data_IF_335684103497
#
_entry.id   IF_335684103497
#
_cell.length_a   1.000
_cell.length_b   1.000
_cell.length_c   1.000
_cell.angle_alpha   90.00
_cell.angle_beta   90.00
_cell.angle_gamma   90.00
#
_symmetry.space_group_name_H-M   'P 1'
#
loop_
_entity.id
_entity.type
_entity.pdbx_description
1 polymer ?
#
# COMPACT_ATOMS: atom_id res chain seq x y z
N UNK A 1 11.33 -5.22 -20.19
CA UNK A 1 10.27 -4.52 -19.94
C UNK A 1 8.99 -5.23 -20.14
N UNK A 2 8.11 -5.67 -19.24
CA UNK A 2 6.65 -5.97 -19.09
C UNK A 2 5.55 -5.08 -19.65
N UNK A 3 5.07 -5.54 -20.64
CA UNK A 3 3.92 -4.72 -21.08
C UNK A 3 2.14 -5.50 -21.18
N UNK A 4 1.46 -5.00 -20.66
CA UNK A 4 0.33 -5.68 -20.87
C UNK A 4 -1.05 -5.19 -21.65
N UNK A 5 -1.16 -5.96 -23.18
CA UNK A 5 -2.29 -5.78 -23.72
C UNK A 5 -3.41 -6.08 -23.92
N UNK A 6 -3.69 -6.78 -22.61
CA UNK A 6 -5.46 -7.17 -22.45
C UNK A 6 -5.86 -6.17 -21.79
N UNK A 7 -7.11 -6.06 -22.85
CA UNK A 7 -8.10 -4.66 -22.71
C UNK A 7 -8.71 -4.23 -21.42
N UNK A 8 -8.16 -5.46 -20.69
CA UNK A 8 -8.93 -5.14 -19.09
C UNK A 8 -8.07 -5.01 -18.14
N UNK A 9 -6.47 -5.00 -18.64
CA UNK A 9 -5.12 -4.39 -17.35
C UNK A 9 -4.63 -4.03 -18.57
N UNK A 10 -4.35 -3.12 -19.51
CA UNK A 10 -3.32 -2.33 -20.26
C UNK A 10 -3.15 -0.93 -19.68
N UNK A 11 -3.95 -0.55 -18.67
CA UNK A 11 -3.98 0.96 -18.71
C UNK A 11 -4.17 1.21 -17.37
N UNK A 12 -3.67 2.32 -16.88
CA UNK A 12 -3.43 2.98 -15.65
C UNK A 12 -2.80 2.11 -14.99
N UNK A 13 -1.72 1.63 -15.61
CA UNK A 13 -0.66 1.01 -14.10
C UNK A 13 -0.24 1.39 -13.07
N UNK A 14 -0.77 1.26 -11.79
CA UNK A 14 0.03 2.28 -10.77
C UNK A 14 0.16 0.97 -9.64
N UNK A 15 0.98 1.80 -9.22
CA UNK A 15 2.17 1.41 -7.70
C UNK A 15 2.13 -0.04 -7.87
N UNK A 16 3.49 -0.32 -8.39
CA UNK A 16 3.64 -1.78 -8.53
C UNK A 16 4.64 -1.86 -7.17
N UNK A 17 4.61 -3.06 -7.05
CA UNK A 17 5.37 -3.66 -5.70
C UNK A 17 6.08 -5.03 -6.04
N UNK A 18 7.25 -4.95 -5.79
CA UNK A 18 8.03 -6.35 -5.84
C UNK A 18 8.30 -6.63 -4.13
N UNK A 19 7.97 -8.32 -4.48
CA UNK A 19 8.45 -9.25 -3.22
C UNK A 19 8.91 -10.43 -3.58
N UNK A 20 9.64 -10.84 -2.83
CA UNK A 20 10.89 -12.04 -3.51
C UNK A 20 9.66 -13.02 -2.35
N UNK A 21 9.12 -13.95 -2.71
CA UNK A 21 7.96 -15.11 -2.05
C UNK A 21 8.34 -16.68 -2.73
N UNK A 22 7.86 -17.12 -1.69
CA UNK A 22 8.09 -18.79 -2.38
C UNK A 22 6.99 -19.16 -3.29
N UNK A 23 7.28 -19.78 -4.20
CA UNK A 23 6.49 -19.99 -5.13
C UNK A 23 5.56 -21.77 -4.59
N UNK A 24 4.51 -22.28 -5.67
CA UNK A 24 4.01 -23.77 -4.41
C UNK A 24 5.11 -24.51 -4.79
N UNK A 25 6.30 -24.32 -5.28
CA UNK A 25 7.27 -25.27 -5.30
C UNK A 25 8.16 -25.21 -4.50
N UNK A 26 8.35 -24.16 -3.73
CA UNK A 26 8.91 -24.56 -2.34
C UNK A 26 10.14 -22.96 -2.71
N UNK A 27 10.18 -22.94 -4.31
CA UNK A 27 11.41 -21.63 -5.33
C UNK A 27 11.10 -20.01 -4.79
N UNK A 28 12.43 -19.67 -4.40
CA UNK A 28 12.21 -17.90 -4.31
C UNK A 28 11.99 -17.30 -5.83
N UNK A 29 10.83 -16.52 -6.10
CA UNK A 29 10.51 -15.79 -7.38
C UNK A 29 9.89 -14.56 -6.39
N UNK A 30 10.31 -13.36 -7.56
CA UNK A 30 10.16 -12.31 -8.14
C UNK A 30 8.49 -12.23 -7.86
N UNK A 31 7.75 -11.32 -7.41
CA UNK A 31 5.84 -11.25 -7.83
C UNK A 31 6.13 -9.34 -7.82
N UNK A 32 5.43 -9.01 -9.21
CA UNK A 32 5.18 -7.98 -8.89
C UNK A 32 3.86 -7.75 -8.74
N UNK A 33 3.21 -6.91 -7.52
CA UNK A 33 2.10 -6.63 -7.50
C UNK A 33 1.72 -5.21 -7.67
N UNK A 34 0.39 -5.31 -8.63
CA UNK A 34 -0.15 -3.81 -9.20
C UNK A 34 -1.31 -3.86 -9.36
N UNK A 35 -1.55 -2.46 -9.85
CA UNK A 35 -3.08 -2.08 -9.56
C UNK A 35 -3.23 -1.61 -11.44
N UNK A 36 -3.80 -1.94 -12.43
CA UNK A 36 -4.69 -1.81 -13.41
C UNK A 36 -6.01 -2.25 -13.74
N UNK A 37 -5.97 -1.38 -15.11
CA UNK A 37 -7.73 -1.03 -15.64
C UNK A 37 -7.93 -0.98 -17.18
N UNK A 38 -9.01 -1.02 -17.57
CA UNK A 38 -9.24 -0.81 -19.22
C UNK A 38 -8.91 0.44 -19.30
N UNK A 39 -8.64 0.67 -20.37
CA UNK A 39 -8.47 2.69 -21.95
C UNK A 39 -9.43 3.29 -20.31
N UNK A 40 -10.75 2.93 -20.12
CA UNK A 40 -11.30 4.03 -19.45
C UNK A 40 -11.17 4.49 -18.24
N UNK A 41 -10.80 5.53 -18.05
CA UNK A 41 -9.77 5.43 -16.64
C UNK A 41 -11.76 6.05 -15.75
N UNK A 42 -11.12 5.63 -14.40
CA UNK A 42 -10.64 4.96 -13.40
C UNK A 42 -11.70 4.11 -12.38
N UNK A 43 -12.56 3.40 -12.61
CA UNK A 43 -13.57 2.81 -12.61
C UNK A 43 -13.66 1.68 -12.25
N UNK A 44 -12.95 1.02 -12.99
CA UNK A 44 -12.63 -0.52 -12.99
C UNK A 44 -11.43 -0.81 -12.75
N UNK A 45 -10.92 -0.25 -11.80
CA UNK A 45 -9.04 -0.66 -11.46
C UNK A 45 -9.31 -1.95 -10.01
N UNK A 46 -8.27 -2.40 -10.96
CA UNK A 46 -8.11 -4.48 -10.29
C UNK A 46 -6.60 -4.59 -9.92
N UNK A 47 -6.16 -5.31 -8.71
CA UNK A 47 -5.51 -5.92 -8.31
C UNK A 47 -5.06 -7.16 -9.20
N UNK A 48 -3.15 -6.79 -9.69
CA UNK A 48 -2.81 -8.10 -10.34
C UNK A 48 -1.55 -8.41 -9.87
N UNK A 49 -0.88 -9.57 -10.44
CA UNK A 49 0.23 -10.28 -9.89
C UNK A 49 0.90 -10.91 -11.15
N UNK A 50 2.40 -10.54 -11.13
CA UNK A 50 3.07 -10.96 -12.53
C UNK A 50 4.34 -11.71 -11.08
N UNK A 51 4.57 -13.03 -12.20
CA UNK A 51 5.80 -13.73 -11.53
C UNK A 51 7.13 -13.61 -12.41
N UNK A 52 8.25 -13.61 -11.61
CA UNK A 52 9.61 -13.82 -12.70
C UNK A 52 10.06 -15.18 -13.05
N UNK A 53 10.48 -15.37 -13.68
CA UNK A 53 11.09 -16.65 -14.45
C UNK A 53 11.97 -17.06 -13.22
N UNK A 54 13.09 -16.31 -13.14
CA UNK A 54 13.96 -16.77 -11.56
C UNK A 54 13.81 -16.03 -10.78
N UNK A 55 14.47 -16.84 -9.79
CA UNK A 55 15.07 -15.71 -7.98
C UNK A 55 15.82 -14.08 -8.59
N UNK A 56 15.55 -13.41 -9.67
CA UNK A 56 15.91 -12.32 -10.23
C UNK A 56 15.18 -11.31 -10.36
N UNK A 57 15.07 -10.04 -9.72
CA UNK A 57 14.54 -9.30 -9.86
C UNK A 57 14.29 -8.67 -11.25
N UNK A 58 15.33 -8.65 -12.01
CA UNK A 58 15.27 -7.94 -13.35
C UNK A 58 14.45 -8.91 -14.36
N UNK A 59 13.95 -9.71 -14.03
CA UNK A 59 12.77 -10.76 -14.67
C UNK A 59 13.50 -12.09 -15.67
N UNK A 60 12.56 -12.52 -16.70
CA UNK A 60 11.56 -11.92 -17.14
C UNK A 60 9.98 -12.24 -16.56
N UNK A 61 9.30 -11.67 -16.59
CA UNK A 61 8.47 -11.90 -16.02
C UNK A 61 7.25 -12.43 -16.62
N UNK A 62 6.28 -13.12 -16.04
CA UNK A 62 4.78 -13.16 -17.13
C UNK A 62 3.42 -13.23 -16.06
N UNK A 63 2.60 -12.82 -16.70
CA UNK A 63 1.15 -12.69 -15.62
C UNK A 63 0.60 -14.04 -15.12
N UNK A 64 0.46 -13.51 -13.98
CA UNK A 64 -0.31 -14.91 -13.13
C UNK A 64 -1.49 -14.82 -12.96
N UNK A 65 -2.16 -13.51 -12.21
CA UNK A 65 -3.22 -13.36 -11.93
C UNK A 65 -4.09 -12.18 -11.73
N UNK A 66 -4.90 -12.12 -11.59
CA UNK A 66 -5.99 -10.86 -11.00
C UNK A 66 -6.48 -11.38 -9.84
N UNK A 67 -5.90 -10.41 -8.48
CA UNK A 67 -6.36 -11.10 -6.81
C UNK A 67 -8.15 -10.23 -6.92
N UNK A 68 -9.15 -10.93 -6.63
CA UNK A 68 -10.33 -11.11 -6.15
C UNK A 68 -10.65 -11.48 -5.36
N UNK A 69 -11.76 -10.96 -4.23
CA UNK A 69 -13.12 -12.01 -4.43
C UNK A 69 -14.40 -12.06 -4.45
N UNK A 70 -14.67 -13.05 -4.95
CA UNK A 70 -15.82 -13.35 -5.82
C UNK A 70 -16.95 -12.83 -5.50
N UNK A 71 -17.05 -12.51 -3.88
CA UNK A 71 -18.61 -12.45 -3.79
C UNK A 71 -17.93 -10.51 -3.31
N UNK A 72 -17.10 -10.08 -3.60
CA UNK A 72 -16.80 -8.97 -3.20
C UNK A 72 -15.73 -7.90 -4.11
N UNK A 73 -16.11 -8.47 -5.33
CA UNK A 73 -15.64 -7.88 -6.54
C UNK A 73 -15.29 -6.44 -7.53
N UNK A 74 -14.85 -5.72 -6.09
CA UNK A 74 -15.40 -3.70 -6.27
C UNK A 74 -13.89 -3.48 -6.96
N UNK A 75 -13.99 -2.17 -7.10
CA UNK A 75 -13.08 -1.56 -7.09
C UNK A 75 -11.85 -1.64 -6.09
N UNK A 76 -10.35 -2.00 -6.50
CA UNK A 76 -9.56 -2.31 -5.62
C UNK A 76 -7.98 -2.12 -5.96
N UNK A 77 -6.80 -1.51 -5.36
CA UNK A 77 -5.62 -0.96 -5.97
C UNK A 77 -4.88 -1.38 -4.56
N UNK A 78 -3.60 -0.80 -4.90
CA UNK A 78 -2.50 -0.67 -3.70
C UNK A 78 -2.76 -1.90 -3.46
N UNK A 79 -2.09 -3.46 -3.47
CA UNK A 79 -1.82 -4.48 -2.77
C UNK A 79 -0.48 -4.44 -2.21
N UNK A 80 -0.60 -4.75 -1.27
CA UNK A 80 1.05 -4.89 -0.59
C UNK A 80 1.15 -6.22 0.16
N UNK A 81 1.65 -7.34 0.08
CA UNK A 81 1.36 -8.37 1.08
C UNK A 81 2.51 -8.64 2.17
N UNK A 82 1.41 -9.38 3.08
CA UNK A 82 2.47 -9.88 4.39
C UNK A 82 2.38 -10.93 5.09
N UNK A 83 3.55 -11.69 5.24
CA UNK A 83 3.92 -12.94 5.70
C UNK A 83 3.79 -12.94 7.26
N UNK A 84 3.23 -13.91 7.49
CA UNK A 84 3.44 -13.46 9.48
C UNK A 84 2.87 -14.84 9.39
N UNK A 85 3.56 -15.78 10.95
CA UNK A 85 3.20 -16.96 11.28
C UNK A 85 3.09 -18.08 10.57
N UNK A 86 3.96 -17.87 9.09
CA UNK A 86 4.10 -19.35 8.25
C UNK A 86 2.33 -18.96 7.17
N UNK A 87 1.97 -17.75 7.95
CA UNK A 87 0.68 -17.74 6.64
C UNK A 87 1.23 -15.83 5.68
N UNK A 88 0.30 -15.81 4.51
CA UNK A 88 0.20 -15.22 3.82
C UNK A 88 -0.65 -14.19 3.43
N UNK A 89 -0.97 -13.16 2.99
CA UNK A 89 -1.96 -12.37 2.92
C UNK A 89 -1.38 -11.32 2.26
N UNK A 90 -2.77 -10.23 1.66
CA UNK A 90 -2.72 -9.27 1.09
C UNK A 90 -3.42 -8.06 1.98
N UNK A 91 -2.93 -7.41 2.23
CA UNK A 91 -3.57 -6.00 2.41
C UNK A 91 -3.84 -4.76 1.03
N UNK A 92 -4.77 -4.17 0.97
CA UNK A 92 -5.02 -3.69 0.16
C UNK A 92 -5.93 -2.19 0.17
N UNK A 93 -6.68 -1.44 -0.41
CA UNK A 93 -7.07 -0.35 -1.18
C UNK A 93 -8.52 -0.93 -1.23
N UNK A 94 -9.98 -0.86 -1.35
CA UNK A 94 -11.33 -1.10 -1.92
C UNK A 94 -12.01 -0.48 -1.24
N UNK A 95 -13.40 -0.50 -2.81
CA UNK A 95 -14.40 0.33 -2.28
C UNK A 95 -15.44 -0.59 -0.90
N UNK A 96 -16.69 -0.53 -0.35
CA UNK A 96 -17.47 -1.76 0.17
C UNK A 96 -18.72 -1.83 -0.75
N UNK A 97 -18.39 -1.28 -1.64
CA UNK A 97 -19.73 -1.61 -2.68
C UNK A 97 -19.38 -1.45 -4.40
N UNK A 98 -19.80 -2.30 -5.01
CA UNK A 98 -20.15 -1.74 -6.69
C UNK A 98 -20.77 -0.27 -6.80
N UNK A 99 -19.94 0.97 -7.48
CA UNK A 99 -20.68 1.98 -7.34
C UNK A 99 -20.18 2.50 -9.04
N UNK A 100 -20.46 3.04 -9.59
CA UNK A 100 -20.00 4.32 -10.60
C UNK A 100 -19.42 5.21 -9.96
N UNK A 101 -18.73 6.69 -10.83
CA UNK A 101 -18.00 7.19 -10.51
C UNK A 101 -18.86 8.45 -9.81
N UNK A 102 -17.73 8.84 -8.26
CA UNK A 102 -17.77 9.91 -7.02
C UNK A 102 -17.14 9.54 -6.45
N UNK A 103 -17.21 10.36 -5.10
CA UNK A 103 -15.98 9.90 -3.97
C UNK A 103 -16.79 8.78 -3.20
N UNK A 104 -16.34 7.65 -3.69
CA UNK A 104 -16.27 6.39 -3.00
C UNK A 104 -15.46 6.39 -1.47
N UNK A 105 -15.91 5.74 -0.55
CA UNK A 105 -14.79 5.64 0.40
C UNK A 105 -13.69 4.61 -0.31
N UNK A 106 -12.79 5.04 0.23
CA UNK A 106 -11.89 3.78 -0.13
C UNK A 106 -11.17 3.34 1.59
N UNK A 107 -11.77 1.61 1.99
CA UNK A 107 -10.92 1.30 2.61
C UNK A 107 -10.18 0.39 2.58
N UNK A 108 -9.14 0.05 3.96
CA UNK A 108 -7.95 -1.00 3.98
C UNK A 108 -9.01 -2.60 4.03
N UNK A 109 -8.59 -3.21 3.47
CA UNK A 109 -8.87 -4.80 3.66
C UNK A 109 -7.84 -5.51 3.48
N UNK A 110 -7.95 -6.97 4.50
CA UNK A 110 -6.86 -7.84 3.93
C UNK A 110 -7.79 -9.55 4.16
N UNK A 111 -6.62 -10.08 2.74
CA UNK A 111 -7.37 -11.38 2.73
C UNK A 111 -6.31 -12.36 2.70
N UNK A 112 -6.31 -13.49 3.38
CA UNK A 112 -5.69 -14.57 3.18
C UNK A 112 -4.97 -15.41 1.73
N UNK A 113 -3.91 -15.19 1.45
CA UNK A 113 -3.42 -15.99 0.53
C UNK A 113 -3.52 -17.69 0.68
N UNK A 114 -3.40 -18.37 -0.49
CA UNK A 114 -2.82 -19.89 -0.26
C UNK A 114 -1.29 -19.91 -1.32
N UNK A 115 -1.23 -19.15 -1.96
CA UNK A 115 0.10 -18.84 -2.83
C UNK A 115 -0.01 -17.32 -2.98
N UNK A 116 1.34 -17.02 -3.68
CA UNK A 116 1.39 -15.21 -3.99
C UNK A 116 0.23 -14.63 -4.67
N UNK A 117 -0.80 -15.53 -5.62
CA UNK A 117 -1.14 -15.02 -6.75
C UNK A 117 -3.00 -15.51 -6.85
N UNK A 118 -3.53 -16.02 -4.84
CA UNK A 118 -4.41 -16.88 -5.51
C UNK A 118 -5.38 -16.55 -3.71
N UNK A 119 -5.90 -15.76 -4.02
CA UNK A 119 -6.57 -15.84 -2.04
C UNK A 119 -7.10 -17.03 -1.87
N UNK A 120 -7.24 -17.33 -0.61
CA UNK A 120 -8.38 -18.35 -0.03
C UNK A 120 -9.16 -18.23 1.36
N UNK A 121 -9.79 -16.54 1.01
CA UNK A 121 -10.97 -16.80 1.55
C UNK A 121 -11.53 -15.38 1.34
N UNK A 122 -12.45 -14.93 2.30
CA UNK A 122 -12.86 -13.83 1.93
C UNK A 122 -12.18 -12.37 2.26
N UNK A 123 -12.27 -11.46 2.28
CA UNK A 123 -11.29 -10.06 2.51
C UNK A 123 -12.68 -9.79 3.80
N UNK A 124 -11.34 -8.62 4.63
CA UNK A 124 -12.02 -8.23 6.08
C UNK A 124 -11.68 -7.18 5.88
N UNK A 125 -12.83 -6.02 6.13
CA UNK A 125 -12.77 -4.34 6.62
C UNK A 125 -11.68 -4.48 7.81
N UNK A 126 -10.32 -3.65 7.38
CA UNK A 126 -9.63 -3.53 8.97
C UNK A 126 -9.79 -2.24 9.33
N UNK A 127 -9.47 -1.11 8.47
CA UNK A 127 -10.18 0.26 8.75
C UNK A 127 -10.93 0.67 7.46
N UNK A 128 -11.57 1.98 7.84
CA UNK A 128 -12.40 3.15 7.40
C UNK A 128 -11.50 4.55 7.49
N UNK A 129 -12.05 5.06 6.28
CA UNK A 129 -11.70 6.97 6.70
C UNK A 129 -12.51 7.55 8.32
N UNK A 130 -12.22 7.49 9.20
CA UNK A 130 -12.72 7.87 10.16
C UNK A 130 -12.34 8.97 10.94
N UNK A 131 -11.07 9.13 11.11
CA UNK A 131 -10.65 10.44 11.00
C UNK A 131 -10.77 11.52 10.34
N UNK A 132 -10.71 13.23 11.31
CA UNK A 132 -10.27 14.47 10.09
C UNK A 132 -9.40 14.69 9.10
N UNK A 133 -8.27 13.66 9.84
CA UNK A 133 -7.33 13.82 8.62
C UNK A 133 -6.99 12.69 7.43
N UNK A 134 -8.49 12.33 7.49
CA UNK A 134 -8.45 11.02 6.15
C UNK A 134 -9.28 11.43 5.32
N UNK A 135 -9.83 12.53 5.77
CA UNK A 135 -11.10 13.04 4.95
C UNK A 135 -11.03 14.52 4.36
N UNK A 136 -9.89 14.89 4.04
CA UNK A 136 -9.99 16.23 2.73
C UNK A 136 -9.63 15.59 1.31
N UNK A 137 -10.94 16.37 0.54
CA UNK A 137 -11.24 15.79 -0.60
C UNK A 137 -11.92 14.55 -1.07
N UNK A 138 -11.26 13.69 -0.05
CA UNK A 138 -12.38 12.27 -0.22
C UNK A 138 -12.04 11.63 0.80
N UNK A 139 -13.14 10.72 1.63
CA UNK A 139 -12.74 9.84 2.78
C UNK A 139 -11.70 8.51 1.83
N UNK A 140 -10.76 8.76 2.51
CA UNK A 140 -9.75 7.53 1.59
C UNK A 140 -8.74 7.14 2.77
N UNK A 141 -8.23 5.61 2.94
CA UNK A 141 -7.20 4.41 3.11
C UNK A 141 -6.73 4.09 2.21
N UNK A 142 -5.11 4.22 1.58
CA UNK A 142 -4.91 4.04 0.39
C UNK A 142 -3.43 3.53 0.81
N UNK A 143 -2.65 3.05 -0.47
CA UNK A 143 -1.18 2.53 0.00
C UNK A 143 -0.74 2.05 1.27
N UNK A 144 -1.39 0.92 1.56
CA UNK A 144 -0.98 0.00 2.53
C UNK A 144 0.63 -0.48 2.43
N UNK A 145 1.18 -0.26 3.45
CA UNK A 145 2.59 -0.39 3.62
C UNK A 145 2.83 -1.05 5.27
N UNK A 146 3.34 -2.60 5.30
CA UNK A 146 3.60 -3.54 6.50
C UNK A 146 5.18 -3.21 7.02
N UNK A 147 5.89 -2.50 7.89
CA UNK A 147 7.03 -3.06 8.68
C UNK A 147 6.88 -4.14 9.81
N UNK A 148 7.50 -5.01 10.51
CA UNK A 148 7.38 -5.95 11.30
C UNK A 148 8.23 -5.36 12.14
N UNK A 149 8.17 -5.48 13.67
CA UNK A 149 9.43 -4.88 14.74
C UNK A 149 8.43 -5.13 16.04
N UNK A 150 9.41 -5.60 17.10
CA UNK A 150 9.31 -6.28 18.04
C UNK A 150 8.22 -6.90 18.48
N UNK A 151 7.92 -7.90 17.67
CA UNK A 151 6.21 -8.51 18.09
C UNK A 151 5.07 -7.90 17.62
N UNK A 152 5.58 -6.30 17.39
CA UNK A 152 4.35 -6.07 16.49
C UNK A 152 4.12 -5.58 14.63
N UNK A 153 3.13 -5.69 14.47
CA UNK A 153 3.16 -5.13 13.19
C UNK A 153 2.54 -3.85 12.50
N UNK A 154 3.31 -2.85 12.17
CA UNK A 154 3.03 -1.52 11.46
C UNK A 154 2.38 -1.59 10.14
N UNK A 155 1.24 -1.25 10.27
CA UNK A 155 0.52 -1.31 8.63
C UNK A 155 0.28 0.16 8.57
N UNK A 156 1.10 1.26 8.04
CA UNK A 156 1.08 2.73 7.57
C UNK A 156 0.13 2.64 6.22
N UNK A 157 -0.51 3.51 6.31
CA UNK A 157 -1.08 3.90 5.32
C UNK A 157 -2.19 5.59 4.99
N UNK A 158 -2.03 5.93 3.72
CA UNK A 158 -2.11 7.15 3.43
C UNK A 158 -4.25 7.49 3.57
N UNK A 159 -4.16 8.78 4.41
CA UNK A 159 -5.55 8.93 4.17
C UNK A 159 -5.88 10.17 3.50
N UNK A 160 -6.99 10.61 3.57
CA UNK A 160 -7.06 11.76 2.55
C UNK A 160 -7.35 11.57 0.77
N UNK A 161 -7.84 12.59 0.30
CA UNK A 161 -7.44 12.30 -1.88
C UNK A 161 -6.27 12.73 -1.98
N UNK A 162 -5.43 11.70 -2.97
CA UNK A 162 -3.97 12.68 -3.22
C UNK A 162 -3.68 13.70 -3.96
N UNK A 163 -5.27 14.30 -4.40
CA UNK A 163 -5.27 15.39 -5.00
C UNK A 163 -5.18 16.26 -3.88
N UNK A 164 -5.34 16.57 -3.05
CA UNK A 164 -4.82 17.52 -1.82
C UNK A 164 -3.65 17.90 -1.28
N UNK A 165 -3.37 18.51 -1.03
CA UNK A 165 -2.09 18.44 0.11
C UNK A 165 -1.89 18.21 1.73
N UNK A 166 -3.29 17.96 2.43
CA UNK A 166 -3.52 17.16 2.81
C UNK A 166 -3.00 15.76 3.24
N UNK A 167 -3.49 15.10 2.04
CA UNK A 167 -2.74 13.29 1.95
C UNK A 167 -1.36 13.26 3.12
N UNK A 168 -1.62 12.35 4.05
CA UNK A 168 -0.81 12.12 5.12
C UNK A 168 -0.69 10.53 5.26
N UNK A 169 -0.08 10.32 5.83
CA UNK A 169 0.66 8.71 6.83
C UNK A 169 -0.01 8.34 7.94
N UNK A 170 -0.93 7.86 8.55
CA UNK A 170 -1.52 7.01 9.46
C UNK A 170 -0.51 5.93 9.80
N UNK A 171 -1.18 4.80 11.05
CA UNK A 171 -0.66 3.34 11.17
C UNK A 171 -1.10 2.68 11.85
N UNK A 172 -1.61 1.49 11.48
CA UNK A 172 -2.37 0.69 12.43
C UNK A 172 -1.53 0.02 12.89
N UNK A 173 -1.84 -1.02 14.46
CA UNK A 173 -1.17 -1.12 15.25
C UNK A 173 -1.39 -3.11 15.24
N UNK A 174 -0.65 -4.06 15.14
CA UNK A 174 -1.29 -5.46 15.82
C UNK A 174 -0.22 -6.21 16.16
N UNK A 175 -0.72 -6.89 16.88
CA UNK A 175 0.39 -8.11 17.76
C UNK A 175 0.95 -9.14 16.31
N UNK A 176 1.68 -9.36 16.16
CA UNK A 176 2.06 -10.82 15.45
C UNK A 176 1.70 -11.74 15.38
N UNK A 177 1.24 -12.12 16.91
CA UNK A 177 0.53 -13.56 17.79
C UNK A 177 -0.92 -13.22 17.59
N UNK A 178 -1.58 -12.17 17.32
CA UNK A 178 -3.11 -11.76 16.93
C UNK A 178 -3.25 -12.62 16.04
N UNK A 179 -4.93 -12.97 15.68
CA UNK A 179 -5.51 -13.19 14.29
C UNK A 179 -5.67 -12.30 13.36
N UNK A 180 -4.87 -11.43 12.56
CA UNK A 180 -4.93 -10.35 11.87
C UNK A 180 -6.12 -10.36 10.55
N UNK A 181 -6.94 -11.84 10.79
CA UNK A 181 -8.43 -11.53 10.22
C UNK A 181 -9.65 -10.99 11.47
N UNK A 182 -9.50 -11.01 11.87
CA UNK A 182 -10.12 -10.23 13.06
C UNK A 182 -9.94 -8.54 13.06
N UNK A 183 -11.09 -7.72 12.53
CA UNK A 183 -11.09 -6.09 12.69
C UNK A 183 -9.99 -5.54 13.83
N UNK A 184 -10.44 -6.14 15.12
CA UNK A 184 -10.36 -5.51 16.59
C UNK A 184 -8.93 -6.37 16.54
N UNK A 185 -8.24 -6.67 16.00
CA UNK A 185 -6.90 -6.92 16.13
C UNK A 185 -5.49 -5.77 15.44
N UNK A 186 -6.45 -5.17 15.05
CA UNK A 186 -5.80 -3.65 14.40
C UNK A 186 -6.08 -2.61 15.19
N UNK A 187 -5.66 -2.18 16.09
CA UNK A 187 -5.59 -0.81 16.29
C UNK A 187 -4.66 0.08 15.61
N UNK A 188 -6.06 1.38 15.39
CA UNK A 188 -5.46 2.53 14.50
C UNK A 188 -4.82 3.58 15.65
N UNK A 189 -3.72 4.10 14.83
CA UNK A 189 -3.44 5.38 15.88
C UNK A 189 -4.28 6.64 15.35
N UNK A 190 -4.46 7.43 16.91
CA UNK A 190 -5.30 8.79 16.35
C UNK A 190 -4.58 9.61 15.74
N UNK A 191 -3.44 10.09 14.96
CA UNK A 191 -2.63 11.08 14.52
C UNK A 191 -1.73 10.38 12.83
N UNK A 192 -1.84 10.47 12.01
CA UNK A 192 -0.91 10.73 10.98
C UNK A 192 1.03 11.13 11.45
N UNK A 193 1.81 10.09 11.55
CA UNK A 193 2.96 10.19 11.76
C UNK A 193 3.66 10.45 10.09
N UNK A 194 3.41 11.22 9.32
CA UNK A 194 3.93 11.79 8.08
C UNK A 194 2.86 13.02 7.79
N UNK A 195 3.12 14.12 7.82
CA UNK A 195 2.45 14.90 6.99
C UNK A 195 3.29 15.99 6.10
N UNK A 196 2.03 17.17 5.56
CA UNK A 196 2.47 18.47 5.29
C UNK A 196 3.97 18.76 5.76
N UNK A 197 4.51 19.31 5.10
CA UNK A 197 5.47 20.58 5.48
C UNK A 197 6.15 21.65 4.99
N UNK A 198 4.97 22.50 4.90
CA UNK A 198 5.39 23.65 4.07
C UNK A 198 7.16 24.15 3.58
N UNK A 199 7.37 24.53 4.94
CA UNK A 199 9.04 25.33 4.40
C UNK A 199 9.93 23.63 4.48
N UNK A 200 9.62 22.64 4.30
CA UNK A 200 10.48 21.85 3.63
C UNK A 200 9.95 21.28 2.15
N UNK A 201 8.95 22.27 1.75
CA UNK A 201 8.38 21.73 0.02
C UNK A 201 7.54 20.63 -0.04
N UNK A 202 7.08 20.16 1.16
CA UNK A 202 6.80 18.92 1.08
C UNK A 202 5.34 18.66 1.30
N UNK A 203 4.28 18.19 0.40
CA UNK A 203 2.71 19.01 0.31
C UNK A 203 2.20 17.19 -0.05
N UNK A 204 1.42 16.80 0.55
CA UNK A 204 0.61 15.39 -0.06
C UNK A 204 1.80 14.48 0.37
N UNK A 205 2.35 14.20 1.35
CA UNK A 205 3.34 13.14 1.75
C UNK A 205 2.90 11.91 1.98
N UNK A 206 2.50 10.98 1.05
CA UNK A 206 2.39 9.46 1.23
C UNK A 206 2.81 8.77 0.01
N UNK A 207 1.84 7.56 0.01
CA UNK A 207 1.70 5.90 -0.61
C UNK A 207 3.26 5.45 -0.23
N UNK A 208 3.60 5.25 0.92
CA UNK A 208 4.97 5.00 1.56
C UNK A 208 5.38 3.72 1.41
N UNK A 209 7.14 3.27 1.20
CA UNK A 209 7.31 1.77 1.65
C UNK A 209 8.36 1.73 2.93
N UNK A 210 8.64 0.55 3.54
CA UNK A 210 9.74 0.62 4.24
C UNK A 210 11.03 -0.36 3.77
N UNK A 211 12.01 0.09 3.78
CA UNK A 211 13.27 -0.66 3.89
C UNK A 211 14.22 -0.61 5.16
N UNK A 212 15.52 -1.18 4.91
CA UNK A 212 16.81 -0.77 5.40
C UNK A 212 17.71 -0.72 5.15
N UNK A 213 18.44 0.20 5.51
CA UNK A 213 20.08 0.70 5.13
C UNK A 213 20.57 -0.68 4.43
N UNK A 214 21.39 -0.54 4.10
CA UNK A 214 22.38 -1.33 3.30
C UNK A 214 23.39 -2.07 4.20
N UNK A 215 23.25 -1.89 5.73
CA UNK A 215 24.25 -2.44 6.84
C UNK A 215 22.88 -2.99 7.62
N UNK A 216 21.81 -3.15 7.08
CA UNK A 216 20.66 -3.71 8.18
C UNK A 216 20.02 -2.98 9.46
N UNK A 217 20.84 -1.89 9.91
CA UNK A 217 20.97 -1.23 11.15
C UNK A 217 19.55 -0.21 11.30
N UNK A 218 19.42 0.74 10.06
CA UNK A 218 18.80 1.52 10.23
C UNK A 218 17.13 1.21 9.21
N UNK A 219 16.00 1.79 9.80
CA UNK A 219 14.55 1.43 9.35
C UNK A 219 14.51 3.05 8.40
N UNK A 220 13.93 2.93 7.46
CA UNK A 220 13.87 4.02 6.34
C UNK A 220 12.80 3.93 6.08
N UNK A 221 11.96 5.01 5.50
CA UNK A 221 10.33 5.37 4.77
C UNK A 221 10.99 5.99 3.77
N UNK A 222 10.28 4.99 2.13
CA UNK A 222 10.33 5.93 1.33
C UNK A 222 9.22 6.38 0.84
N UNK A 223 8.35 7.34 0.35
CA UNK A 223 7.20 8.46 0.08
C UNK A 223 7.44 9.21 -0.83
N UNK A 224 6.01 9.40 -1.62
CA UNK A 224 5.93 10.53 -2.43
C UNK A 224 5.74 11.56 -1.65
N UNK A 225 6.37 13.12 -2.05
CA UNK A 225 5.70 14.22 -1.92
C UNK A 225 5.65 15.39 -2.91
N UNK A 226 4.76 16.12 -3.28
CA UNK A 226 5.19 17.15 -4.26
C UNK A 226 5.78 18.86 -3.36
N UNK A 227 6.02 19.28 -4.42
CA UNK A 227 7.41 20.58 -4.10
C UNK A 227 6.10 21.79 -3.73
N UNK A 228 5.57 21.77 -4.08
CA UNK A 228 4.46 22.95 -4.19
C UNK A 228 3.12 22.90 -3.42
N UNK A 229 2.03 23.33 -3.44
CA UNK A 229 0.52 23.35 -2.87
C UNK A 229 0.01 22.78 -4.37
N UNK A 230 -0.96 22.74 -4.02
CA UNK A 230 -2.12 22.04 -5.62
C UNK A 230 -1.69 21.62 -6.46
N UNK A 231 -0.69 20.50 -6.73
CA UNK A 231 -0.29 20.06 -7.69
C UNK A 231 -1.08 18.35 -7.64
N UNK A 232 -1.60 18.12 -6.59
CA UNK A 232 -2.24 17.40 -6.96
C UNK A 232 -1.46 15.84 -7.05
N UNK A 233 -2.57 15.00 -7.57
CA UNK A 233 -2.06 13.92 -7.84
C UNK A 233 -1.14 13.15 -9.43
N UNK A 234 -0.31 14.32 -9.60
CA UNK A 234 0.43 14.37 -10.63
C UNK A 234 1.96 14.08 -11.23
N UNK A 235 2.61 14.90 -12.08
CA UNK A 235 4.03 14.05 -12.39
C UNK A 235 5.02 15.05 -11.64
N UNK A 236 4.35 15.35 -10.48
CA UNK A 236 5.52 16.55 -10.02
C UNK A 236 5.63 15.89 -8.32
N UNK A 237 4.84 14.67 -7.99
CA UNK A 237 5.25 13.78 -6.91
C UNK A 237 6.99 13.43 -7.12
N UNK A 238 7.50 13.75 -6.30
CA UNK A 238 8.98 13.14 -6.26
C UNK A 238 9.38 12.43 -5.04
N UNK A 239 9.95 10.82 -5.49
CA UNK A 239 10.09 10.02 -3.97
C UNK A 239 11.51 10.53 -3.27
N UNK A 240 10.91 10.51 -2.25
CA UNK A 240 11.73 11.14 -1.04
C UNK A 240 11.78 9.87 -0.04
N UNK A 241 13.03 9.89 0.70
CA UNK A 241 13.35 8.97 1.66
C UNK A 241 13.83 9.44 2.81
N UNK A 242 13.42 8.80 4.04
CA UNK A 242 14.09 9.68 5.44
C UNK A 242 14.08 8.57 6.53
N UNK A 243 15.13 8.70 7.02
CA UNK A 243 15.37 6.96 8.25
C UNK A 243 14.15 7.47 9.22
N UNK A 244 13.52 6.70 9.60
CA UNK A 244 12.49 6.26 10.81
C UNK A 244 13.55 6.12 12.17
N UNK A 245 12.78 6.59 13.16
CA UNK A 245 13.28 6.30 14.57
C UNK A 245 11.58 6.15 15.52
N UNK A 246 12.04 5.30 16.18
CA UNK A 246 10.96 4.71 17.08
C UNK A 246 11.09 5.00 18.23
N UNK A 247 9.30 5.53 18.85
CA UNK A 247 9.38 6.41 19.93
C UNK A 247 9.47 5.18 21.11
N UNK A 248 9.09 5.78 22.50
CA UNK A 248 9.13 4.89 23.17
C UNK A 248 7.95 3.82 23.93
N UNK A 249 6.72 4.44 22.94
CA UNK A 249 5.77 3.84 22.89
C UNK A 249 5.60 2.83 21.60
N UNK A 250 6.88 2.56 20.93
CA UNK A 250 6.95 1.32 19.80
C UNK A 250 6.51 2.46 18.18
N UNK A 251 5.80 3.05 18.62
CA UNK A 251 5.32 3.85 16.77
C UNK A 251 6.63 4.74 16.36
N UNK A 252 6.31 4.33 14.61
CA UNK A 252 7.49 5.30 14.26
C UNK A 252 6.76 6.52 13.90
N UNK A 253 8.30 7.31 13.91
CA UNK A 253 8.66 9.05 14.00
C UNK A 253 9.62 8.95 12.84
N UNK A 254 9.09 10.11 12.07
CA UNK A 254 9.89 10.96 11.10
C UNK A 254 9.93 11.94 11.39
N UNK A 255 11.41 12.50 10.94
CA UNK A 255 11.93 14.35 11.03
C UNK A 255 10.36 14.69 10.29
N UNK A 256 10.30 16.38 10.29
CA UNK A 256 9.08 17.18 9.18
C UNK A 256 9.73 16.55 7.88
N UNK A 257 9.26 16.14 6.88
CA UNK A 257 9.75 15.92 5.75
C UNK A 257 9.78 17.07 4.73
N UNK A 258 11.07 16.71 3.94
CA UNK A 258 11.75 18.22 3.29
C UNK A 258 12.36 17.30 1.70
N UNK A 259 12.47 18.83 1.14
CA UNK A 259 13.22 18.01 -0.42
C UNK A 259 14.43 17.88 -0.38
N UNK A 260 15.22 16.47 -0.80
CA UNK A 260 16.45 15.97 -0.53
C UNK A 260 16.53 14.59 0.55
N UNK A 261 17.53 14.07 0.49
CA UNK A 261 17.78 13.21 1.64
C UNK A 261 18.22 13.88 2.83
N UNK A 262 17.59 12.86 4.03
CA UNK A 262 18.53 13.60 4.86
C UNK A 262 18.52 11.94 6.06
#
# INVERSE_FOLDING_TARGET
MWADFEPERCCHVWAPEFHRLKNPQGQYRWYLYYTAGPSECCAQQRMHVLESAADDPMGPYSYKARLFDAQNDFWAIDPTVLENGGKLYVIYSGTPFDLMPGEKPQNLYIAPLSNPWTLSGPRVEISIPDQPWEIYGAAVNEGPAVVKRNNKIYLAYSGSGCWTDNYAVGVLVASQSADLLQPKSWQKMPRPFLTRNDQGQAFGPGHNSFFKSPDGKEDWIMYHANPGPDLGCKDQRSPRAQKITWGPDGLPRVAPPSVGPR
#
